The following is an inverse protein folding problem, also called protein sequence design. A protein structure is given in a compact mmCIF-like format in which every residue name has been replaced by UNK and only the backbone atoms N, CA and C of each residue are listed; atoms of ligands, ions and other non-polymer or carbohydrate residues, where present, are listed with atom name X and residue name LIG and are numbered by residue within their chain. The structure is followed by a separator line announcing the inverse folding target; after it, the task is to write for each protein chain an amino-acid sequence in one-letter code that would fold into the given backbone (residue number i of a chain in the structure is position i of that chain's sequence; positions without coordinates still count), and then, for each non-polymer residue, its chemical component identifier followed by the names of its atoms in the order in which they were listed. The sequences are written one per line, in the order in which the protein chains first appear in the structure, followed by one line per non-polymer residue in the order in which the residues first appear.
data_IF_535146644787
#
_entry.id   IF_535146644787
#
_cell.length_a   1.000
_cell.length_b   1.000
_cell.length_c   1.000
_cell.angle_alpha   90.00
_cell.angle_beta   90.00
_cell.angle_gamma   90.00
#
_symmetry.space_group_name_H-M   'P 1'
#
loop_
_entity.id
_entity.type
_entity.pdbx_description
1 polymer ?
#
# COMPACT_ATOMS: atom_id res chain seq x y z
N UNK A 1 -23.84 10.92 5.12
CA UNK A 1 -24.09 9.50 3.76
C UNK A 1 -25.37 10.45 3.06
N UNK A 2 -25.25 11.14 1.91
CA UNK A 2 -26.31 10.79 0.77
C UNK A 2 -27.39 9.13 0.82
N UNK A 3 -28.69 9.65 1.07
CA UNK A 3 -29.26 8.92 0.78
C UNK A 3 -29.31 8.82 -0.78
N UNK A 4 -28.51 7.36 -1.21
CA UNK A 4 -28.47 6.23 -1.85
C UNK A 4 -29.59 5.93 -2.41
N UNK A 5 -29.96 5.95 -3.84
CA UNK A 5 -31.02 5.72 -4.18
C UNK A 5 -30.79 4.10 -4.82
N UNK A 6 -31.34 3.08 -4.20
CA UNK A 6 -30.95 1.65 -4.63
C UNK A 6 -32.26 1.29 -5.82
N UNK A 7 -32.88 1.62 -6.03
CA UNK A 7 -34.04 1.97 -7.15
C UNK A 7 -32.80 2.10 -8.51
N UNK A 8 -32.20 2.69 -8.47
CA UNK A 8 -31.06 2.69 -9.65
C UNK A 8 -30.07 1.74 -9.93
N UNK A 9 -30.13 0.78 -9.25
CA UNK A 9 -29.32 -0.69 -9.55
C UNK A 9 -29.72 -0.99 -10.32
N UNK A 10 -28.97 -1.54 -11.53
CA UNK A 10 -29.26 -2.63 -12.90
C UNK A 10 -29.15 -4.08 -12.22
N UNK A 11 -27.77 -4.00 -11.11
CA UNK A 11 -27.73 -5.36 -10.89
C UNK A 11 -26.94 -5.75 -9.59
N UNK A 12 -27.29 -6.44 -8.70
CA UNK A 12 -26.32 -7.01 -7.76
C UNK A 12 -25.54 -7.80 -7.59
N UNK A 13 -24.86 -8.65 -6.89
CA UNK A 13 -23.72 -7.70 -5.95
C UNK A 13 -23.10 -6.84 -6.81
N UNK A 14 -23.04 -5.37 -5.98
CA UNK A 14 -21.99 -4.23 -6.32
C UNK A 14 -21.60 -3.52 -5.48
N UNK A 15 -20.50 -2.93 -5.25
CA UNK A 15 -19.81 -2.58 -4.58
C UNK A 15 -20.26 -0.87 -5.34
N UNK A 16 -20.56 0.20 -4.15
CA UNK A 16 -21.10 1.51 -4.34
C UNK A 16 -19.63 2.40 -3.93
N UNK A 17 -19.39 3.12 -4.43
CA UNK A 17 -18.36 4.39 -4.43
C UNK A 17 -18.59 5.36 -4.59
N UNK A 18 -19.34 6.35 -3.41
CA UNK A 18 -19.90 7.95 -3.30
C UNK A 18 -18.32 8.79 -3.31
N UNK A 19 -18.13 9.10 -4.51
CA UNK A 19 -17.08 10.25 -5.10
C UNK A 19 -17.00 11.51 -4.14
N UNK A 20 -17.93 12.25 -3.64
CA UNK A 20 -17.84 12.82 -2.86
C UNK A 20 -17.30 12.88 -1.23
N UNK A 21 -17.33 11.34 -1.16
CA UNK A 21 -16.39 10.77 0.37
C UNK A 21 -15.32 9.97 0.10
N UNK A 22 -15.13 9.67 -0.83
CA UNK A 22 -13.65 9.09 -1.66
C UNK A 22 -12.78 10.78 -1.52
N UNK A 23 -13.03 11.46 -1.90
CA UNK A 23 -12.71 12.75 -1.97
C UNK A 23 -11.92 13.48 -1.21
N UNK A 24 -12.98 13.59 0.35
CA UNK A 24 -13.03 13.77 1.35
C UNK A 24 -11.56 13.30 1.75
N UNK A 25 -11.35 11.87 1.78
CA UNK A 25 -10.34 10.99 2.51
C UNK A 25 -9.10 11.53 1.72
N UNK A 26 -9.28 11.96 0.20
CA UNK A 26 -8.09 12.25 -0.59
C UNK A 26 -7.97 13.70 -0.30
N UNK A 27 -8.77 14.56 0.29
CA UNK A 27 -8.02 15.28 0.46
C UNK A 27 -7.24 15.62 1.69
N UNK A 28 -7.59 14.58 2.69
CA UNK A 28 -6.91 14.38 3.92
C UNK A 28 -5.43 13.89 3.61
N UNK A 29 -5.29 12.74 2.49
CA UNK A 29 -4.29 12.92 2.09
C UNK A 29 -3.34 14.18 1.24
N UNK A 30 -3.73 14.72 0.67
CA UNK A 30 -3.08 15.86 -0.04
C UNK A 30 -2.69 16.88 1.10
N UNK A 31 -3.19 17.09 2.86
CA UNK A 31 -2.86 17.43 3.50
C UNK A 31 -1.56 17.12 4.00
N UNK A 32 -1.56 15.70 4.40
CA UNK A 32 -0.21 15.05 4.67
C UNK A 32 0.67 15.42 3.83
N UNK A 33 0.51 15.06 2.29
CA UNK A 33 1.38 15.56 1.37
C UNK A 33 2.20 17.11 1.63
N UNK A 34 1.20 18.22 1.33
CA UNK A 34 1.52 19.71 1.27
C UNK A 34 2.27 19.94 2.53
N UNK A 35 1.45 19.23 3.56
CA UNK A 35 2.46 19.82 5.19
C UNK A 35 3.86 18.89 5.65
N UNK A 36 4.33 17.68 5.10
CA UNK A 36 5.22 17.11 5.88
C UNK A 36 6.00 17.04 4.46
N UNK A 37 5.77 17.38 3.04
CA UNK A 37 6.28 17.07 1.97
C UNK A 37 6.68 15.68 1.48
N UNK A 38 5.75 14.86 2.03
CA UNK A 38 5.75 13.14 1.84
C UNK A 38 5.12 12.87 0.22
N UNK A 39 5.22 12.61 -0.33
CA UNK A 39 4.50 11.70 -1.61
C UNK A 39 3.60 10.52 -0.96
N UNK A 40 2.42 10.39 -1.47
CA UNK A 40 1.40 9.45 -1.35
C UNK A 40 1.22 8.67 -2.91
N UNK A 41 1.07 7.07 -2.49
CA UNK A 41 1.04 6.41 -3.60
C UNK A 41 0.04 5.30 -3.11
N UNK A 42 -1.01 5.26 -4.20
CA UNK A 42 -2.19 4.10 -3.87
C UNK A 42 -1.69 2.70 -3.48
N UNK A 43 -2.13 1.89 -2.65
CA UNK A 43 -1.92 0.59 -2.51
C UNK A 43 -3.17 -0.34 -3.40
N UNK A 44 -2.67 -0.67 -4.37
CA UNK A 44 -4.11 -1.28 -5.28
C UNK A 44 -4.30 -2.60 -4.74
N UNK A 45 -3.49 -3.46 -3.86
CA UNK A 45 -4.00 -4.39 -3.04
C UNK A 45 -5.08 -4.09 -1.98
N UNK A 46 -4.97 -2.73 -1.44
CA UNK A 46 -6.61 -2.20 -0.48
C UNK A 46 -7.74 -1.49 -1.63
N UNK A 47 -7.27 -0.93 -2.29
CA UNK A 47 -8.13 -0.44 -3.46
C UNK A 47 -7.66 -0.53 -4.51
N UNK A 48 -8.83 -0.95 -5.35
CA UNK A 48 -8.38 -0.88 -7.05
C UNK A 48 -9.42 -0.96 -7.62
N UNK A 49 -10.41 0.49 -6.93
CA UNK A 49 -11.37 0.85 -8.12
C UNK A 49 -11.43 1.37 -9.17
N UNK A 50 -10.78 1.26 -10.33
CA UNK A 50 -10.27 2.03 -11.46
C UNK A 50 -11.19 3.21 -11.80
N UNK A 51 -12.31 2.88 -11.80
CA UNK A 51 -13.19 3.95 -12.42
C UNK A 51 -13.16 4.80 -11.84
N UNK A 52 -12.48 5.22 -10.34
CA UNK A 52 -12.09 5.83 -9.58
C UNK A 52 -10.90 6.86 -9.84
N UNK A 53 -9.99 6.17 -10.82
CA UNK A 53 -8.39 6.73 -10.70
C UNK A 53 -8.46 7.82 -11.21
N UNK A 54 -9.39 8.53 -12.06
CA UNK A 54 -8.92 9.79 -12.45
C UNK A 54 -9.65 10.60 -11.45
N UNK A 55 -10.25 10.18 -10.26
CA UNK A 55 -10.54 11.35 -9.53
C UNK A 55 -8.92 11.42 -8.10
N UNK A 56 -8.67 9.86 -8.00
CA UNK A 56 -7.56 9.97 -6.84
C UNK A 56 -6.47 9.98 -7.15
N UNK A 57 -6.18 10.61 -8.99
CA UNK A 57 -5.15 10.40 -9.55
C UNK A 57 -4.51 12.22 -9.22
N UNK A 58 -6.11 13.15 -9.52
CA UNK A 58 -5.90 14.29 -8.86
C UNK A 58 -5.21 15.02 -7.65
N UNK A 59 -4.95 14.11 -6.70
CA UNK A 59 -4.78 14.24 -4.94
C UNK A 59 -3.19 13.06 -4.93
N UNK A 60 -3.31 11.99 -5.90
CA UNK A 60 -2.06 11.35 -5.40
C UNK A 60 -1.39 11.26 -6.50
N UNK A 61 -0.26 10.74 -5.50
CA UNK A 61 1.18 10.72 -6.89
C UNK A 61 0.88 9.45 -7.92
N UNK A 62 0.61 8.67 -7.63
CA UNK A 62 0.65 7.15 -8.40
C UNK A 62 -0.05 6.30 -8.04
N UNK A 63 0.30 4.91 -8.25
CA UNK A 63 0.17 3.66 -7.47
C UNK A 63 1.15 2.31 -7.03
N UNK A 64 1.42 1.71 -6.07
CA UNK A 64 1.96 0.41 -5.75
C UNK A 64 1.36 -0.54 -5.96
N UNK A 65 2.01 -1.34 -6.71
CA UNK A 65 1.52 -2.26 -7.58
C UNK A 65 1.90 -3.78 -6.48
N UNK A 66 1.42 -4.58 -6.83
CA UNK A 66 2.27 -6.48 -6.21
C UNK A 66 2.48 -7.12 -7.13
N UNK A 67 2.63 -6.88 -8.39
CA UNK A 67 2.87 -7.59 -9.38
C UNK A 67 2.53 -6.76 -11.44
N UNK A 68 2.73 -7.91 -11.86
CA UNK A 68 2.85 -7.39 -13.07
C UNK A 68 1.09 -6.75 -13.79
N UNK A 69 0.15 -7.45 -13.18
CA UNK A 69 -1.59 -6.88 -13.88
C UNK A 69 -1.62 -5.37 -13.15
N UNK A 70 -1.92 -5.72 -11.87
CA UNK A 70 -1.74 -3.92 -11.28
C UNK A 70 -0.73 -3.41 -11.55
N UNK A 71 0.58 -2.98 -12.06
CA UNK A 71 1.75 -2.45 -12.67
C UNK A 71 0.46 -1.91 -13.90
N UNK A 72 0.12 -3.12 -14.67
CA UNK A 72 -0.46 -2.54 -15.75
C UNK A 72 -1.83 -1.60 -15.92
N UNK A 73 -2.78 -2.34 -14.81
CA UNK A 73 -3.82 -1.26 -14.25
C UNK A 73 -3.46 -0.15 -14.09
N UNK A 74 -2.05 0.06 -12.70
CA UNK A 74 -2.12 1.74 -12.45
C UNK A 74 -1.33 2.22 -14.12
N UNK A 75 -0.60 1.85 -14.55
CA UNK A 75 0.37 2.56 -15.87
C UNK A 75 -1.08 3.09 -16.76
N UNK A 76 -2.42 1.75 -16.97
CA UNK A 76 -3.20 2.38 -18.40
C UNK A 76 -4.08 3.12 -18.18
N UNK A 77 -4.68 3.52 -16.49
CA UNK A 77 -5.48 3.97 -15.71
C UNK A 77 -5.50 4.84 -15.36
N UNK A 78 -4.53 5.40 -14.44
CA UNK A 78 -3.91 6.56 -13.50
C UNK A 78 -2.76 7.24 -14.48
N UNK A 79 -1.90 6.51 -14.80
CA UNK A 79 -0.61 6.82 -15.59
C UNK A 79 -0.09 8.10 -14.97
N UNK A 80 0.03 7.64 -13.37
CA UNK A 80 1.69 8.27 -12.90
C UNK A 80 2.37 7.30 -12.39
N UNK A 81 2.97 7.81 -11.54
CA UNK A 81 4.36 7.23 -10.68
C UNK A 81 3.55 5.55 -10.60
N UNK A 82 4.54 4.50 -11.00
CA UNK A 82 4.26 2.91 -10.25
C UNK A 82 5.40 2.23 -10.05
N UNK A 83 5.13 2.30 -9.04
CA UNK A 83 5.92 1.46 -8.28
C UNK A 83 5.41 0.12 -8.07
N UNK A 84 6.28 -1.22 -8.27
CA UNK A 84 6.35 -2.76 -8.19
C UNK A 84 6.77 -3.10 -7.27
N UNK A 85 6.41 -3.89 -5.98
CA UNK A 85 6.82 -4.76 -5.28
C UNK A 85 5.99 -6.20 -5.03
N UNK A 86 6.99 -7.66 -5.34
CA UNK A 86 6.40 -8.40 -5.13
C UNK A 86 7.45 -9.03 -4.28
N UNK A 87 7.49 -10.35 -3.26
CA UNK A 87 7.88 -10.86 -2.47
C UNK A 87 8.83 -11.89 -3.42
N UNK A 88 8.48 -12.64 -4.57
CA UNK A 88 8.81 -12.87 -5.94
C UNK A 88 8.46 -12.79 -7.12
N UNK A 89 9.39 -12.41 -8.00
CA UNK A 89 8.97 -12.07 -9.49
C UNK A 89 8.88 -13.59 -9.94
N UNK A 90 8.59 -13.27 -10.98
CA UNK A 90 8.65 -14.45 -12.00
C UNK A 90 9.65 -14.17 -13.21
N UNK A 91 10.35 -15.18 -13.59
CA UNK A 91 11.43 -14.77 -14.64
C UNK A 91 10.69 -13.91 -15.98
N UNK A 92 9.62 -14.56 -16.58
CA UNK A 92 8.58 -14.15 -17.80
C UNK A 92 7.80 -12.77 -17.80
N UNK A 93 7.95 -12.20 -16.16
CA UNK A 93 6.83 -11.01 -16.04
C UNK A 93 8.14 -9.54 -15.67
N UNK A 94 9.21 -10.01 -15.75
CA UNK A 94 10.61 -8.58 -15.00
C UNK A 94 10.82 -7.72 -16.24
N UNK A 95 10.30 -8.06 -17.14
CA UNK A 95 10.86 -7.43 -18.42
C UNK A 95 9.70 -6.77 -18.50
N UNK A 96 8.78 -6.59 -18.41
CA UNK A 96 7.31 -5.94 -18.95
C UNK A 96 7.48 -5.24 -17.44
N UNK A 97 7.10 -5.60 -16.18
CA UNK A 97 7.57 -4.78 -15.07
C UNK A 97 8.23 -3.52 -15.16
N UNK A 98 9.98 -3.63 -15.08
CA UNK A 98 10.83 -2.58 -15.77
C UNK A 98 10.59 -1.70 -16.71
N UNK A 99 9.65 -1.98 -17.98
CA UNK A 99 8.97 -1.25 -18.73
C UNK A 99 7.86 -0.12 -18.31
N UNK A 100 6.92 -0.86 -17.20
CA UNK A 100 5.85 0.02 -17.17
C UNK A 100 5.81 0.99 -15.98
N UNK A 101 6.73 0.11 -14.96
CA UNK A 101 7.00 0.64 -13.83
C UNK A 101 8.31 1.73 -13.43
N UNK A 102 8.03 3.04 -12.40
CA UNK A 102 8.70 3.89 -12.32
C UNK A 102 9.55 3.79 -11.27
N UNK A 103 9.67 2.75 -10.49
CA UNK A 103 10.34 1.62 -9.05
C UNK A 103 9.79 0.31 -8.79
N UNK A 104 11.02 -0.19 -8.69
CA UNK A 104 11.01 -1.75 -8.47
C UNK A 104 11.85 -2.28 -7.30
N UNK A 105 10.70 -2.84 -6.06
CA UNK A 105 11.34 -2.70 -4.73
C UNK A 105 11.42 -4.58 -4.85
N UNK A 106 12.73 -4.92 -4.83
CA UNK A 106 13.24 -5.91 -4.40
C UNK A 106 13.12 -6.42 -3.20
N UNK A 107 12.95 -8.06 -3.03
CA UNK A 107 12.52 -8.21 -1.53
C UNK A 107 13.42 -8.72 -0.85
N UNK A 108 14.64 -8.83 -1.60
CA UNK A 108 16.23 -9.38 -0.82
C UNK A 108 17.00 -9.19 -2.10
N UNK A 109 18.67 -9.14 -1.48
CA UNK A 109 19.72 -9.24 -2.18
C UNK A 109 19.44 -10.72 -3.37
N UNK A 110 19.27 -11.44 -3.11
CA UNK A 110 19.42 -12.16 -4.32
C UNK A 110 18.29 -12.18 -5.50
N UNK A 111 17.29 -11.84 -5.11
CA UNK A 111 16.45 -11.08 -6.16
C UNK A 111 17.53 -9.70 -7.05
N UNK A 112 18.03 -8.22 -5.89
CA UNK A 112 19.00 -7.61 -6.33
C UNK A 112 19.84 -8.23 -7.21
N UNK A 113 20.65 -9.39 -7.18
CA UNK A 113 21.85 -9.98 -7.87
C UNK A 113 21.17 -10.44 -9.40
N UNK A 114 20.12 -11.12 -9.40
CA UNK A 114 18.67 -11.91 -10.55
C UNK A 114 19.07 -10.63 -10.90
N UNK A 115 18.25 -9.67 -11.05
CA UNK A 115 17.46 -8.69 -11.73
C UNK A 115 17.93 -7.58 -12.22
N UNK A 116 18.83 -6.98 -11.39
CA UNK A 116 18.87 -5.60 -11.45
C UNK A 116 19.74 -5.39 -12.76
N UNK A 117 21.14 -6.18 -13.18
CA UNK A 117 21.70 -5.40 -14.31
C UNK A 117 20.22 -5.73 -15.43
N UNK A 118 19.35 -6.47 -15.74
CA UNK A 118 18.56 -6.49 -16.29
C UNK A 118 17.23 -5.55 -16.59
N UNK A 119 17.09 -5.10 -15.22
CA UNK A 119 15.73 -4.05 -15.44
C UNK A 119 16.44 -3.11 -15.82
N UNK A 120 17.44 -2.58 -15.16
CA UNK A 120 18.62 -1.16 -15.40
C UNK A 120 18.76 -1.66 -17.34
N UNK A 121 19.07 -2.35 -17.95
CA UNK A 121 19.30 -2.59 -19.28
C UNK A 121 17.61 -2.34 -20.12
N UNK A 122 16.47 -2.79 -19.82
CA UNK A 122 15.39 -2.20 -19.84
C UNK A 122 15.16 -1.01 -19.92
N UNK A 123 15.41 -0.56 -19.01
CA UNK A 123 14.84 0.87 -18.16
C UNK A 123 15.82 1.51 -17.11
N UNK A 124 17.16 2.07 -18.01
CA UNK A 124 18.04 2.59 -17.48
C UNK A 124 17.59 3.56 -16.38
N UNK A 125 16.54 4.88 -16.62
CA UNK A 125 15.77 5.32 -15.30
C UNK A 125 15.16 5.06 -14.21
N UNK A 126 14.63 3.47 -14.23
CA UNK A 126 13.86 3.04 -13.12
C UNK A 126 14.49 3.12 -12.03
N UNK A 127 14.14 3.17 -10.87
CA UNK A 127 14.25 3.38 -9.39
C UNK A 127 14.55 2.11 -8.87
N UNK A 128 15.50 1.63 -8.25
CA UNK A 128 15.42 0.46 -7.91
C UNK A 128 16.11 0.55 -6.46
N UNK A 129 14.85 -0.24 -5.09
CA UNK A 129 14.84 -0.17 -4.16
C UNK A 129 15.05 -1.93 -3.49
N UNK A 130 15.06 -1.62 -2.33
CA UNK A 130 15.49 -2.68 -1.03
C UNK A 130 14.24 -2.84 -0.45
N UNK A 131 13.41 -4.16 0.10
CA UNK A 131 12.32 -4.38 1.24
C UNK A 131 12.99 -4.60 1.87
N UNK A 132 13.36 -4.19 3.76
CA UNK A 132 13.68 -4.35 4.57
C UNK A 132 12.82 -4.57 5.47
N UNK A 133 13.57 -5.68 6.55
CA UNK A 133 12.53 -5.63 7.47
C UNK A 133 12.58 -5.73 9.04
N UNK A 134 12.48 -4.33 9.53
CA UNK A 134 13.01 -3.59 10.42
C UNK A 134 12.54 -5.03 12.02
N UNK A 135 12.01 -5.91 11.59
CA UNK A 135 11.55 -7.00 12.48
C UNK A 135 10.78 -6.46 13.95
N UNK A 136 10.29 -5.81 13.60
CA UNK A 136 9.17 -4.99 14.98
C UNK A 136 7.89 -4.41 14.07
N UNK A 137 7.05 -4.95 14.98
CA UNK A 137 5.84 -4.56 14.11
C UNK A 137 4.82 -4.93 15.46
N UNK A 138 3.64 -3.56 15.54
CA UNK A 138 2.57 -3.62 16.95
C UNK A 138 1.45 -4.30 16.23
N UNK A 139 1.29 -5.09 14.97
CA UNK A 139 0.03 -5.82 14.74
C UNK A 139 -0.66 -6.65 15.85
N UNK A 140 -1.95 -6.53 16.11
CA UNK A 140 -2.69 -6.83 16.79
C UNK A 140 -2.66 -8.69 16.81
N UNK A 141 -2.29 -8.76 15.69
CA UNK A 141 -2.94 -9.71 14.90
C UNK A 141 -1.54 -10.79 14.18
N UNK A 142 -1.10 -11.58 15.11
CA UNK A 142 0.42 -12.18 14.32
C UNK A 142 0.20 -13.46 12.49
N UNK A 143 -1.11 -13.22 12.47
CA UNK A 143 -1.30 -13.53 10.96
C UNK A 143 -1.23 -12.53 9.71
N UNK A 144 -1.01 -11.27 10.04
CA UNK A 144 -1.12 -9.97 9.63
C UNK A 144 0.21 -8.79 10.59
N UNK A 145 1.01 -9.81 11.17
CA UNK A 145 2.25 -9.28 11.31
C UNK A 145 3.36 -9.13 10.05
N UNK A 146 3.50 -8.45 9.65
CA UNK A 146 4.26 -8.69 8.00
C UNK A 146 5.71 -9.00 8.37
N UNK A 147 6.56 -8.48 9.97
CA UNK A 147 7.60 -8.44 10.68
C UNK A 147 7.95 -9.32 11.02
N UNK A 148 6.58 -10.74 11.79
CA UNK A 148 6.65 -11.54 12.23
C UNK A 148 7.96 -12.58 12.17
N UNK A 149 8.17 -13.74 13.12
CA UNK A 149 9.26 -14.77 12.91
C UNK A 149 8.89 -15.65 11.91
N UNK A 150 9.65 -16.04 10.65
CA UNK A 150 9.60 -16.69 9.96
C UNK A 150 8.69 -15.72 8.85
N UNK A 151 8.44 -14.27 8.37
CA UNK A 151 8.00 -13.30 7.79
C UNK A 151 9.12 -13.43 5.84
N UNK A 152 8.30 -14.13 5.15
CA UNK A 152 8.73 -13.90 3.76
C UNK A 152 8.94 -12.42 3.03
N UNK A 153 8.88 -11.44 4.24
CA UNK A 153 8.28 -10.22 3.67
C UNK A 153 9.44 -9.14 4.37
N UNK A 154 10.47 -8.83 3.25
CA UNK A 154 11.40 -7.98 3.27
C UNK A 154 12.90 -8.93 4.03
N UNK A 155 13.96 -7.86 4.02
CA UNK A 155 15.70 -8.60 4.32
C UNK A 155 15.26 -7.75 5.55
N UNK A 156 15.66 -8.62 6.58
CA UNK A 156 16.40 -8.75 7.81
C UNK A 156 17.76 -7.93 8.10
N UNK A 157 18.17 -7.30 9.04
CA UNK A 157 19.32 -7.10 9.07
C UNK A 157 20.64 -7.95 8.79
N UNK A 158 20.77 -9.23 9.83
CA UNK A 158 21.66 -10.14 9.38
C UNK A 158 21.53 -10.88 7.93
N UNK A 159 20.59 -10.51 6.99
CA UNK A 159 20.83 -10.99 5.45
C UNK A 159 20.63 -10.03 4.76
N UNK A 160 21.58 -8.42 5.28
CA UNK A 160 21.28 -7.15 4.50
C UNK A 160 22.56 -7.57 3.40
N UNK A 161 22.80 -7.00 2.10
CA UNK A 161 23.94 -7.50 1.78
C UNK A 161 24.55 -5.77 1.91
N UNK A 162 25.23 -5.08 1.93
CA UNK A 162 25.56 -3.60 2.11
C UNK A 162 26.71 -3.51 0.53
N UNK A 163 27.04 -4.31 -0.13
CA UNK A 163 27.66 -3.93 -1.33
C UNK A 163 26.84 -3.44 -2.32
N UNK A 164 25.08 -3.56 -2.30
CA UNK A 164 24.47 -2.72 -3.06
C UNK A 164 24.16 -1.82 -2.71
N UNK A 165 24.15 -1.09 -1.49
CA UNK A 165 23.80 -0.13 -1.00
C UNK A 165 23.63 1.34 -2.00
N UNK A 166 25.36 1.21 -2.93
CA UNK A 166 25.34 2.09 -3.67
C UNK A 166 24.72 2.40 -5.00
N UNK A 167 23.92 1.03 -5.38
CA UNK A 167 22.96 0.69 -6.30
C UNK A 167 21.53 1.04 -6.15
N UNK A 168 21.45 1.15 -4.56
CA UNK A 168 19.46 1.58 -4.68
C UNK A 168 19.36 2.91 -4.34
N UNK A 169 18.38 3.16 -4.64
CA UNK A 169 17.80 4.67 -4.81
C UNK A 169 16.98 4.60 -3.87
N UNK A 170 16.69 3.65 -2.87
CA UNK A 170 15.88 3.81 -1.77
C UNK A 170 15.78 2.05 -0.98
N UNK A 171 15.11 2.54 0.31
CA UNK A 171 14.58 1.61 1.34
C UNK A 171 12.96 1.65 1.52
N UNK A 172 12.38 0.26 1.41
CA UNK A 172 11.38 0.21 1.71
C UNK A 172 10.67 -0.90 2.81
N UNK A 173 9.88 -0.29 4.11
CA UNK A 173 9.34 -1.66 4.95
C UNK A 173 8.15 -1.13 4.74
N UNK A 174 7.45 -2.13 5.11
CA UNK A 174 6.02 -1.69 5.23
C UNK A 174 5.45 -3.29 6.51
N UNK A 175 5.36 -2.53 7.71
CA UNK A 175 5.23 -3.15 8.90
C UNK A 175 3.85 -3.13 9.72
N UNK A 176 3.53 -2.29 9.04
CA UNK A 176 1.96 -1.91 9.88
C UNK A 176 0.24 -2.52 8.82
N UNK A 177 -0.63 -2.95 9.86
CA UNK A 177 -1.93 -3.31 9.36
C UNK A 177 -2.77 -2.36 10.08
N UNK A 178 -3.47 -1.68 9.41
CA UNK A 178 -4.81 -0.84 10.02
C UNK A 178 -4.55 -0.31 11.29
N UNK A 179 -3.38 0.73 11.48
CA UNK A 179 -2.86 1.06 12.92
C UNK A 179 -2.79 2.22 12.81
N UNK A 180 -3.01 3.00 14.08
CA UNK A 180 -2.76 4.68 14.18
C UNK A 180 -1.23 4.99 13.86
N UNK A 181 -0.59 6.19 14.15
CA UNK A 181 0.95 6.81 14.24
C UNK A 181 1.39 6.77 15.19
N UNK A 182 1.05 5.96 16.10
CA UNK A 182 2.06 5.42 17.50
C UNK A 182 2.81 4.31 16.74
N UNK A 183 2.14 3.20 16.31
CA UNK A 183 2.63 2.09 15.90
C UNK A 183 3.78 2.85 14.40
N UNK A 184 3.14 3.33 13.87
CA UNK A 184 4.44 4.04 13.01
C UNK A 184 5.92 4.60 13.52
N UNK A 185 5.83 5.14 14.88
CA UNK A 185 6.68 5.49 15.72
C UNK A 185 7.68 4.82 16.00
N UNK A 186 7.12 3.30 16.66
CA UNK A 186 7.93 2.23 17.03
C UNK A 186 8.46 1.51 15.80
N UNK A 187 7.80 1.28 14.72
CA UNK A 187 8.36 0.96 13.88
C UNK A 187 9.92 1.65 12.79
N UNK A 188 9.54 3.13 13.01
CA UNK A 188 10.04 3.65 12.47
C UNK A 188 11.47 4.10 13.11
N UNK A 189 12.02 3.58 14.61
CA UNK A 189 12.94 3.86 15.72
C UNK A 189 13.37 2.55 15.41
N UNK A 190 12.76 1.10 14.97
CA UNK A 190 13.49 -0.02 14.82
C UNK A 190 14.16 0.15 13.56
N UNK A 191 13.76 0.62 12.48
CA UNK A 191 13.94 0.96 11.13
C UNK A 191 15.54 1.73 11.45
N UNK A 192 15.35 2.61 11.61
CA UNK A 192 16.57 3.85 12.07
C UNK A 192 18.11 3.27 12.96
N UNK A 193 17.37 2.64 14.43
CA UNK A 193 18.47 1.50 14.73
C UNK A 193 19.15 0.39 13.70
N UNK A 194 18.65 -0.06 12.66
CA UNK A 194 19.13 -1.08 12.19
C UNK A 194 18.95 -0.61 10.83
N UNK A 195 18.90 0.06 9.82
CA UNK A 195 18.83 0.87 8.86
C UNK A 195 19.46 1.85 8.80
N UNK A 196 19.48 3.04 9.15
CA UNK A 196 19.94 3.83 9.50
C UNK A 196 21.18 4.91 8.80
N UNK A 197 22.00 4.02 9.35
CA UNK A 197 23.27 4.24 8.59
C UNK A 197 23.32 4.02 7.12
N UNK A 198 22.61 3.40 6.63
CA UNK A 198 22.60 3.12 4.70
C UNK A 198 21.36 4.02 4.35
N UNK A 199 21.21 5.05 4.99
CA UNK A 199 19.90 6.07 4.71
C UNK A 199 20.94 7.31 3.77
N UNK A 200 21.87 7.51 3.81
CA UNK A 200 23.16 8.75 3.32
C UNK A 200 23.14 8.05 1.75
N UNK A 201 22.85 9.26 0.98
CA UNK A 201 22.64 8.52 -0.34
C UNK A 201 21.44 8.16 -1.18
N UNK A 202 21.02 7.51 -0.43
CA UNK A 202 19.56 6.96 -0.77
C UNK A 202 18.50 8.60 -1.57
N UNK A 203 17.49 8.23 -2.52
CA UNK A 203 16.93 9.49 -2.79
C UNK A 203 15.50 9.33 -2.03
N UNK A 204 15.24 8.58 -1.71
CA UNK A 204 13.59 8.45 -0.56
C UNK A 204 13.50 7.08 0.19
N UNK A 205 13.09 6.92 1.49
CA UNK A 205 12.59 5.94 2.12
C UNK A 205 10.88 5.98 2.21
N UNK A 206 10.19 4.82 1.59
CA UNK A 206 9.36 4.39 1.44
C UNK A 206 8.78 3.56 2.86
N UNK A 207 7.65 3.85 3.76
CA UNK A 207 7.14 3.64 4.72
C UNK A 207 6.48 2.24 4.55
N UNK A 208 5.95 2.56 3.34
CA UNK A 208 4.82 1.45 3.08
C UNK A 208 3.35 1.69 3.68
N UNK A 209 2.23 1.07 3.85
CA UNK A 209 0.78 0.82 3.77
C UNK A 209 0.70 0.74 5.28
N UNK A 210 -0.27 0.70 5.53
CA UNK A 210 -1.38 -0.20 7.04
C UNK A 210 -1.59 0.83 7.72
N UNK A 211 -1.48 2.30 7.39
CA UNK A 211 -1.67 3.48 7.90
C UNK A 211 -3.25 3.57 7.61
N UNK A 212 -3.94 3.79 8.66
CA UNK A 212 -5.41 4.36 8.94
C UNK A 212 -5.44 5.39 9.11
N UNK A 213 -4.78 6.73 8.04
CA UNK A 213 -5.14 7.84 8.09
C UNK A 213 -6.15 8.66 8.31
N UNK A 214 -7.32 8.10 7.07
CA UNK A 214 -8.33 8.64 6.89
C UNK A 214 -9.72 8.15 8.18
N UNK A 215 -9.37 7.50 9.00
CA UNK A 215 -10.07 6.80 10.69
C UNK A 215 -10.25 8.34 11.40
N UNK A 216 -11.54 8.57 12.27
CA UNK A 216 -11.90 9.31 12.71
C UNK A 216 -11.09 9.21 13.76
N UNK A 217 -10.40 8.80 13.95
CA UNK A 217 -9.56 8.22 15.66
C UNK A 217 -7.90 8.56 15.13
N UNK A 218 -7.71 9.03 13.94
CA UNK A 218 -6.16 8.62 13.30
C UNK A 218 -5.47 10.38 14.02
N UNK A 219 -4.45 10.64 14.35
CA UNK A 219 -4.10 11.80 14.61
C UNK A 219 -2.88 12.28 12.83
N UNK A 220 -3.79 12.51 12.24
CA UNK A 220 -2.98 13.41 10.83
C UNK A 220 -1.98 14.18 11.17
N UNK A 221 -2.11 15.28 12.17
CA UNK A 221 -1.00 16.15 12.46
C UNK A 221 -0.32 15.42 13.41
N UNK A 222 0.28 14.57 14.00
CA UNK A 222 1.43 13.78 14.63
C UNK A 222 1.92 13.10 13.27
N UNK A 223 1.23 12.47 12.51
CA UNK A 223 1.62 11.79 11.28
C UNK A 223 2.59 12.85 10.51
N UNK A 224 1.82 14.08 10.50
CA UNK A 224 2.99 15.17 9.97
C UNK A 224 4.36 15.74 10.72
N UNK A 225 4.01 15.27 11.91
CA UNK A 225 5.11 15.73 12.49
C UNK A 225 6.16 14.67 12.74
N UNK A 226 5.99 13.55 12.65
CA UNK A 226 6.76 12.65 12.68
C UNK A 226 7.21 12.74 11.13
N UNK A 227 6.71 12.50 10.09
CA UNK A 227 7.37 12.47 8.36
C UNK A 227 8.30 13.88 8.26
N UNK A 228 7.79 14.70 9.32
CA UNK A 228 8.91 16.11 9.03
C UNK A 228 10.29 15.83 10.24
N UNK A 229 10.24 15.10 11.35
CA UNK A 229 11.06 14.83 11.79
C UNK A 229 12.08 14.44 11.36
N UNK A 230 11.71 12.82 10.74
CA UNK A 230 12.54 11.87 9.99
C UNK A 230 13.37 12.48 9.22
N UNK A 231 12.29 13.07 8.18
CA UNK A 231 13.57 14.27 6.95
C UNK A 231 14.48 14.78 7.60
N UNK A 232 13.92 15.99 8.44
CA UNK A 232 14.96 16.41 8.92
C UNK A 232 16.29 15.85 9.60
N UNK A 233 16.47 14.55 10.35
CA UNK A 233 16.86 13.16 10.54
C UNK A 233 18.09 13.18 9.31
N UNK A 234 17.17 13.25 8.38
CA UNK A 234 17.96 12.42 7.20
C UNK A 234 18.23 13.34 5.95
N UNK A 235 18.68 14.26 5.95
CA UNK A 235 18.94 15.47 5.04
C UNK A 235 18.01 15.96 3.67
N UNK A 236 16.59 16.02 4.49
CA UNK A 236 15.39 16.17 3.48
C UNK A 236 14.81 14.87 2.69
N UNK A 237 15.34 13.98 2.89
CA UNK A 237 14.73 12.57 2.21
C UNK A 237 13.52 12.95 1.33
N UNK A 238 13.12 12.34 0.84
CA UNK A 238 11.42 12.09 -0.01
C UNK A 238 11.00 10.51 0.89
N UNK A 239 9.81 11.03 1.54
CA UNK A 239 8.91 9.94 2.42
C UNK A 239 8.11 9.42 1.24
N UNK A 240 8.08 8.23 1.07
CA UNK A 240 6.72 7.84 0.50
C UNK A 240 5.96 7.07 1.38
N UNK A 241 4.52 7.21 1.64
CA UNK A 241 3.75 6.47 2.09
C UNK A 241 2.71 5.54 1.22
N UNK A 242 1.94 4.57 0.99
CA UNK A 242 1.47 3.05 0.51
C UNK A 242 0.12 3.04 1.23
N UNK A 243 -0.45 3.61 1.38
CA UNK A 243 -1.91 3.62 2.26
C UNK A 243 -3.13 2.48 1.25
N UNK A 244 -3.68 1.80 1.03
CA UNK A 244 -4.63 1.27 0.14
C UNK A 244 -6.34 1.74 1.02
N UNK A 245 -6.25 0.91 1.86
CA UNK A 245 -8.09 0.90 2.47
C UNK A 245 -8.37 2.01 2.88
N UNK A 246 -7.27 3.14 3.27
CA UNK A 246 -7.64 4.28 3.98
C UNK A 246 -7.98 5.31 3.00
N UNK A 247 -7.85 5.34 1.59
CA UNK A 247 -8.39 5.88 0.46
C UNK A 247 -9.54 5.79 0.00
N UNK A 248 -10.38 4.49 0.54
CA UNK A 248 -11.43 3.83 -0.27
C UNK A 248 -12.52 3.62 1.33
N UNK A 249 -11.97 4.16 2.72
CA UNK A 249 -12.50 4.07 3.63
C UNK A 249 -13.60 4.39 3.99
N UNK A 250 -14.94 3.85 4.39
CA UNK A 250 -15.95 4.26 4.20
C UNK A 250 -16.76 5.05 2.87
N UNK A 251 -15.98 4.97 1.71
CA UNK A 251 -16.87 5.51 0.79
C UNK A 251 -17.99 5.23 0.37
N UNK A 252 -18.63 3.90 0.66
CA UNK A 252 -19.86 3.24 0.21
C UNK A 252 -20.35 2.13 0.62
N UNK A 253 -21.31 1.14 0.58
CA UNK A 253 -21.60 0.22 0.84
C UNK A 253 -21.49 -0.85 -0.36
N UNK A 254 -21.47 -2.22 0.18
CA UNK A 254 -22.22 -3.49 -0.36
C UNK A 254 -23.40 -3.68 -0.95
N UNK A 255 -23.53 -4.00 -2.07
CA UNK A 255 -25.21 -4.12 -2.03
C UNK A 255 -25.28 -5.75 -2.58
N UNK A 256 -26.28 -6.41 -1.94
CA UNK A 256 -26.88 -7.46 -2.51
C UNK A 256 -28.37 -7.57 -2.53
N UNK A 257 -28.90 -8.42 -2.69
CA UNK A 257 -29.94 -9.01 -3.30
C UNK A 257 -30.50 -10.44 -2.50
N UNK A 258 -31.82 -10.12 -1.47
CA UNK A 258 -31.95 -11.50 -0.68
C UNK A 258 -32.70 -12.04 -1.99
N UNK A 259 -32.01 -13.09 -2.30
CA UNK A 259 -32.77 -14.65 -3.48
C UNK A 259 -34.16 -15.45 -2.70
N UNK A 260 -34.24 -15.63 -1.61
CA UNK A 260 -34.98 -16.41 -0.60
C UNK A 260 -35.07 -16.40 0.88
N UNK A 261 -35.69 -17.07 1.69
CA UNK A 261 -35.61 -16.67 3.01
C UNK A 261 -36.36 -17.84 2.92
N UNK A 262 -35.20 -19.02 4.59
CA UNK A 262 -35.59 -20.18 4.62
C UNK A 262 -35.59 -19.71 6.12
N UNK A 263 -36.80 -20.96 6.68
CA UNK A 263 -36.63 -21.25 7.99
C UNK A 263 -36.30 -22.41 8.39
N UNK A 264 -35.17 -21.88 9.70
CA UNK A 264 -34.59 -23.65 10.26
C UNK A 264 -34.24 -22.67 11.84
N UNK A 265 -35.19 -22.50 12.92
CA UNK A 265 -35.13 -22.34 14.39
C UNK A 265 -35.37 -20.52 14.12
N UNK A 266 -34.69 -20.20 12.85
CA UNK A 266 -34.69 -18.73 12.61
C UNK A 266 -35.08 -18.31 11.19
N UNK A 267 -35.15 -16.90 10.80
CA UNK A 267 -35.56 -17.03 9.00
C UNK A 267 -33.81 -16.55 8.87
N UNK A 268 -33.54 -17.34 8.03
CA UNK A 268 -32.25 -16.70 7.36
C UNK A 268 -32.47 -16.81 5.63
N UNK A 269 -32.06 -15.17 5.89
CA UNK A 269 -31.49 -14.45 3.81
C UNK A 269 -30.48 -15.23 3.22
N UNK A 270 -30.81 -15.41 2.18
CA UNK A 270 -30.29 -16.22 1.36
C UNK A 270 -29.67 -14.80 0.16
N UNK A 271 -28.39 -14.44 -0.34
CA UNK A 271 -27.94 -13.20 -0.79
C UNK A 271 -27.55 -13.69 -1.70
N UNK A 272 -27.05 -13.13 -2.97
CA UNK A 272 -26.50 -13.24 -4.26
C UNK A 272 -25.13 -12.81 -4.15
N UNK A 273 -24.76 -12.86 -3.10
CA UNK A 273 -23.39 -12.80 -2.38
C UNK A 273 -22.18 -13.87 -1.79
N UNK A 274 -20.57 -13.88 -1.93
CA UNK A 274 -20.14 -15.17 -1.01
C UNK A 274 -19.42 -14.38 -0.60
N UNK A 275 -19.23 -15.04 1.18
CA UNK A 275 -17.88 -14.06 1.85
C UNK A 275 -16.78 -14.28 0.61
N UNK A 276 -16.27 -15.35 0.53
CA UNK A 276 -15.27 -15.87 -0.68
C UNK A 276 -14.86 -14.62 -1.30
N UNK A 277 -16.17 -14.08 -1.97
CA UNK A 277 -15.96 -13.42 -3.39
C UNK A 277 -15.70 -11.75 -3.18
N UNK A 278 -16.80 -11.82 -2.09
CA UNK A 278 -16.97 -10.26 -1.82
C UNK A 278 -16.50 -9.95 -0.28
N UNK A 279 -16.38 -10.38 0.53
CA UNK A 279 -15.90 -10.26 2.10
C UNK A 279 -15.06 -11.53 2.38
N UNK A 280 -13.68 -11.28 2.01
CA UNK A 280 -12.98 -12.08 2.47
C UNK A 280 -12.06 -12.35 3.76
N UNK A 281 -12.04 -11.11 4.39
CA UNK A 281 -12.05 -10.80 5.83
C UNK A 281 -13.24 -11.86 6.69
N UNK A 282 -14.17 -11.75 6.32
CA UNK A 282 -15.27 -11.50 7.25
C UNK A 282 -14.87 -13.81 7.22
N UNK A 283 -14.16 -14.38 6.51
CA UNK A 283 -13.84 -15.56 6.91
C UNK A 283 -12.61 -15.74 7.48
N UNK A 284 -11.70 -15.00 7.56
CA UNK A 284 -10.00 -14.70 8.07
C UNK A 284 -10.29 -14.10 9.79
N UNK A 285 -11.34 -13.40 9.34
CA UNK A 285 -11.66 -13.00 11.11
C UNK A 285 -12.97 -12.28 11.44
N UNK A 286 -14.12 -13.84 11.50
CA UNK A 286 -15.38 -13.32 11.74
C UNK A 286 -15.56 -12.99 13.29
#
# INVERSE_FOLDING_TARGET
MSAIDFSQLTHTPCYICEEALLEKNLQVMERVQRESGAKIILALKGFAMWSTFELVGKYLHGCTASGLHEAKLARETMNKEVHTYSPAFKDEDIDEIARISDDIVFNSPAQFHRYYERVKAINPNISVSLRVNPEYSSSPVDLYNPCGLYSRLGTTLSNFDESIVSKLDGLNFHALCEQNVDALEGVLEAFEEKFGTYIDGLKYVNFGGGHHITRSDYDVDRLIEVIRAFKARHNGITVYLEPGEAIGWQTGPLVASVLDIVHNGMDVAILDTSAEAHMPDTLAMP
#
